data_IF_203592005118
#
_entry.id   IF_203592005118
#
_cell.length_a   1.000
_cell.length_b   1.000
_cell.length_c   1.000
_cell.angle_alpha   90.00
_cell.angle_beta   90.00
_cell.angle_gamma   90.00
#
_symmetry.space_group_name_H-M   'P 1'
#
loop_
_entity.id
_entity.type
_entity.pdbx_description
1 polymer ?
#
# COMPACT_ATOMS: atom_id res chain seq x y z
N UNK A 1 0.61 5.93 -35.41
CA UNK A 1 -0.25 6.22 -34.13
C UNK A 1 0.65 5.87 -33.49
N UNK A 2 1.23 6.26 -32.41
CA UNK A 2 1.64 6.37 -31.34
C UNK A 2 1.12 5.67 -30.01
N UNK A 3 2.00 4.58 -29.82
CA UNK A 3 1.11 3.72 -28.53
C UNK A 3 1.75 3.39 -27.14
N UNK A 4 1.59 3.76 -26.46
CA UNK A 4 2.40 4.45 -25.00
C UNK A 4 1.84 3.00 -24.27
N UNK A 5 2.94 1.98 -23.85
CA UNK A 5 2.62 0.90 -23.18
C UNK A 5 2.95 0.57 -21.76
N UNK A 6 3.76 1.59 -21.52
CA UNK A 6 4.81 1.97 -20.36
C UNK A 6 3.72 2.43 -19.10
N UNK A 7 2.56 2.07 -18.73
CA UNK A 7 1.25 2.63 -17.92
C UNK A 7 1.78 2.39 -16.40
N UNK A 8 2.83 1.48 -16.41
CA UNK A 8 3.39 0.72 -14.74
C UNK A 8 4.34 1.70 -14.22
N UNK A 9 5.03 2.04 -15.11
CA UNK A 9 6.04 3.68 -14.31
C UNK A 9 5.53 4.67 -14.66
N UNK A 10 4.53 5.07 -15.65
CA UNK A 10 3.53 6.25 -15.46
C UNK A 10 2.48 6.25 -16.35
N UNK A 11 1.46 7.17 -15.70
CA UNK A 11 0.74 7.54 -16.69
C UNK A 11 0.21 8.57 -17.21
N UNK A 12 -0.78 8.70 -18.14
CA UNK A 12 -1.11 10.56 -19.10
C UNK A 12 -2.06 10.88 -17.78
N UNK A 13 -1.66 11.95 -17.01
CA UNK A 13 -2.71 12.96 -15.95
C UNK A 13 -4.05 12.89 -16.92
N UNK A 14 -5.37 12.84 -16.34
CA UNK A 14 -6.54 13.26 -17.29
C UNK A 14 -6.83 14.66 -17.09
N UNK A 15 -7.70 14.98 -18.02
CA UNK A 15 -8.23 16.38 -18.74
C UNK A 15 -8.42 16.78 -16.69
N UNK A 16 -9.07 16.61 -16.14
CA UNK A 16 -10.09 16.82 -15.35
C UNK A 16 -9.23 17.04 -13.78
N UNK A 17 -8.08 15.88 -13.78
CA UNK A 17 -7.18 15.85 -12.72
C UNK A 17 -6.30 17.50 -13.19
N UNK A 18 -5.94 17.61 -14.34
CA UNK A 18 -5.06 18.64 -14.66
C UNK A 18 -5.88 20.25 -14.73
N UNK A 19 -7.12 19.98 -14.95
CA UNK A 19 -7.62 21.44 -14.51
C UNK A 19 -7.94 22.03 -13.56
N UNK A 20 -8.12 20.60 -12.47
CA UNK A 20 -8.17 20.75 -10.92
C UNK A 20 -6.82 21.42 -10.35
N UNK A 21 -5.86 21.06 -10.26
CA UNK A 21 -4.49 21.10 -10.20
C UNK A 21 -3.83 22.51 -10.40
N UNK A 22 -4.54 22.99 -11.94
CA UNK A 22 -4.00 24.09 -12.18
C UNK A 22 -5.09 25.46 -11.62
N UNK A 23 -6.31 25.06 -11.26
CA UNK A 23 -7.26 25.41 -10.57
C UNK A 23 -6.55 26.21 -8.85
N UNK A 24 -6.26 24.59 -8.57
CA UNK A 24 -6.06 24.68 -6.60
C UNK A 24 -4.39 25.57 -7.13
N UNK A 25 -3.39 25.26 -8.15
CA UNK A 25 -2.24 26.12 -7.81
C UNK A 25 -2.48 27.74 -8.22
N UNK A 26 -3.41 27.76 -9.19
CA UNK A 26 -3.36 29.38 -9.08
C UNK A 26 -4.32 30.68 -8.73
N UNK A 27 -5.60 29.49 -7.91
CA UNK A 27 -6.61 30.47 -7.32
C UNK A 27 -6.76 29.82 -5.99
N UNK A 28 -6.79 28.75 -5.77
CA UNK A 28 -7.01 28.09 -4.21
C UNK A 28 -5.86 27.73 -3.76
N UNK A 29 -5.01 28.15 -4.11
CA UNK A 29 -3.69 28.20 -3.16
C UNK A 29 -3.53 28.07 -1.86
N UNK A 30 -4.20 28.19 -0.97
CA UNK A 30 -4.73 28.27 0.48
C UNK A 30 -3.67 27.17 1.01
N UNK A 31 -2.99 27.78 2.31
CA UNK A 31 -2.46 26.85 2.97
C UNK A 31 -3.80 25.82 4.31
N UNK A 32 -3.94 24.77 3.88
CA UNK A 32 -4.99 23.81 4.98
C UNK A 32 -4.98 23.92 6.20
N UNK A 33 -3.47 24.49 7.03
CA UNK A 33 -3.93 24.66 7.92
C UNK A 33 -3.99 26.10 8.59
N UNK A 34 -4.18 26.44 7.90
CA UNK A 34 -4.81 28.04 7.94
C UNK A 34 -6.39 28.84 8.56
N UNK A 35 -6.15 29.50 9.28
CA UNK A 35 -7.99 29.29 9.89
C UNK A 35 -8.53 30.45 8.84
N UNK A 36 -8.09 31.02 8.08
CA UNK A 36 -8.27 32.00 7.09
C UNK A 36 -9.59 31.21 5.86
N UNK A 37 -10.54 32.00 4.87
CA UNK A 37 -11.08 31.22 4.44
C UNK A 37 -10.25 30.82 3.19
N UNK A 38 -9.18 31.41 2.41
CA UNK A 38 -8.37 30.82 1.74
C UNK A 38 -7.59 29.01 2.10
N UNK A 39 -7.63 28.89 3.35
CA UNK A 39 -6.73 28.12 4.13
C UNK A 39 -8.27 26.67 4.53
N UNK A 40 -9.33 27.71 4.51
CA UNK A 40 -10.94 26.34 4.69
C UNK A 40 -10.96 26.17 3.25
N UNK A 41 -10.97 26.51 2.04
CA UNK A 41 -10.99 26.47 1.17
C UNK A 41 -10.10 25.32 0.73
N UNK A 42 -8.94 25.67 0.98
CA UNK A 42 -7.93 24.59 0.95
C UNK A 42 -8.47 22.68 1.82
N UNK A 43 -8.71 23.05 2.74
CA UNK A 43 -8.93 22.25 3.55
C UNK A 43 -9.75 21.19 3.12
N UNK A 44 -10.70 22.05 2.56
CA UNK A 44 -12.32 21.19 1.62
C UNK A 44 -11.72 20.38 0.76
N UNK A 45 -10.80 20.74 -0.15
CA UNK A 45 -10.13 19.94 -1.28
C UNK A 45 -9.62 18.54 -0.78
N UNK A 46 -8.86 18.51 0.13
CA UNK A 46 -7.98 17.42 1.15
C UNK A 46 -9.49 16.25 1.53
N UNK A 47 -10.38 17.08 2.43
CA UNK A 47 -11.65 16.23 3.07
C UNK A 47 -12.31 15.64 2.35
N UNK A 48 -12.84 16.53 0.57
CA UNK A 48 -13.16 15.59 -0.52
C UNK A 48 -12.33 14.53 -0.72
N UNK A 49 -11.46 14.90 -1.29
CA UNK A 49 -10.65 13.63 -1.74
C UNK A 49 -10.65 12.60 -0.41
N UNK A 50 -10.00 12.52 0.56
CA UNK A 50 -9.90 11.39 1.88
C UNK A 50 -11.62 10.89 1.52
N UNK A 51 -12.44 11.79 1.52
CA UNK A 51 -14.17 10.64 1.38
C UNK A 51 -14.09 10.25 0.20
N UNK A 52 -14.14 10.20 -1.13
CA UNK A 52 -14.13 9.76 -2.03
C UNK A 52 -13.21 8.80 -2.09
N UNK A 53 -12.10 8.47 -1.73
CA UNK A 53 -11.04 7.47 -1.33
C UNK A 53 -11.96 6.61 -0.24
N UNK A 54 -12.05 7.01 0.73
CA UNK A 54 -12.58 6.22 1.67
C UNK A 54 -13.62 5.20 1.28
N UNK A 55 -14.56 6.25 0.59
CA UNK A 55 -15.87 5.03 -0.10
C UNK A 55 -14.94 4.01 -1.18
N UNK A 56 -14.03 4.11 -1.75
CA UNK A 56 -14.13 3.30 -2.59
C UNK A 56 -13.31 2.07 -1.90
N UNK A 57 -12.69 2.44 -0.69
CA UNK A 57 -11.96 1.49 0.41
C UNK A 57 -12.51 0.59 1.49
N UNK A 58 -14.21 1.33 0.94
CA UNK A 58 -15.10 1.10 2.46
C UNK A 58 -14.34 1.50 3.78
N UNK A 59 -13.73 2.17 3.93
CA UNK A 59 -12.76 2.83 5.18
C UNK A 59 -12.98 3.99 5.80
N UNK A 60 -12.30 4.37 6.76
CA UNK A 60 -13.38 5.77 7.40
C UNK A 60 -12.15 6.44 6.54
N UNK A 61 -12.73 8.43 6.84
CA UNK A 61 -11.70 9.22 6.75
C UNK A 61 -10.50 9.30 7.40
N UNK A 62 -10.48 9.19 8.55
CA UNK A 62 -9.29 9.40 9.58
C UNK A 62 -8.33 8.34 9.11
N UNK A 63 -8.71 6.87 7.91
CA UNK A 63 -7.66 6.55 8.20
C UNK A 63 -7.00 6.44 6.37
N UNK A 64 -7.22 7.99 5.69
CA UNK A 64 -6.88 7.87 4.32
C UNK A 64 -5.24 8.75 4.86
N UNK A 65 -4.66 8.39 4.73
CA UNK A 65 -3.30 9.30 4.98
C UNK A 65 -2.36 9.36 3.93
N UNK A 66 -2.32 10.73 3.03
CA UNK A 66 -1.64 11.41 2.41
C UNK A 66 0.27 11.21 2.24
N UNK A 67 0.76 11.05 1.41
CA UNK A 67 2.43 10.66 1.22
C UNK A 67 2.75 11.37 0.02
N UNK A 68 4.21 11.48 -0.16
CA UNK A 68 4.35 12.18 -1.32
C UNK A 68 4.89 11.01 -2.22
N UNK A 69 4.17 9.93 -2.17
CA UNK A 69 4.08 8.42 -2.95
C UNK A 69 4.36 7.30 -2.37
N UNK A 70 4.37 6.06 -2.96
CA UNK A 70 4.43 4.63 -2.70
C UNK A 70 5.91 4.22 -1.89
N UNK A 71 6.94 5.01 -2.24
CA UNK A 71 8.20 4.56 -0.85
C UNK A 71 7.92 5.02 0.05
N UNK A 72 7.44 6.28 0.40
CA UNK A 72 7.26 6.97 1.93
C UNK A 72 5.71 5.74 2.49
N UNK A 73 4.86 5.78 1.39
CA UNK A 73 3.58 4.99 2.26
C UNK A 73 4.28 3.08 2.57
N UNK A 74 5.07 2.82 1.80
CA UNK A 74 5.64 1.40 2.28
C UNK A 74 6.72 1.40 3.83
N UNK A 75 7.34 2.72 3.17
CA UNK A 75 8.21 2.89 4.34
C UNK A 75 7.73 2.76 5.77
N UNK A 76 6.43 3.77 5.55
CA UNK A 76 5.94 4.25 6.83
C UNK A 76 5.14 2.92 7.24
N UNK A 77 4.41 2.30 6.72
CA UNK A 77 3.43 1.19 6.99
C UNK A 77 4.73 -0.11 7.09
N UNK A 78 5.66 -0.01 7.03
CA UNK A 78 6.46 -1.52 7.05
C UNK A 78 7.20 -0.93 8.36
N UNK A 79 7.98 0.09 8.35
CA UNK A 79 8.92 0.36 9.30
C UNK A 79 7.76 0.70 10.86
N UNK A 80 6.83 1.40 10.53
CA UNK A 80 5.92 2.46 11.28
C UNK A 80 5.50 0.98 12.38
N UNK A 81 4.88 -0.18 11.50
CA UNK A 81 4.37 -1.68 12.31
C UNK A 81 5.36 -2.22 12.65
N UNK A 82 6.47 -2.85 12.22
CA UNK A 82 7.58 -3.54 12.82
C UNK A 82 8.19 -2.80 14.61
N UNK A 83 8.75 -1.90 14.02
CA UNK A 83 8.88 -1.03 15.50
C UNK A 83 7.60 -0.85 16.73
N UNK A 84 6.36 -0.68 16.18
CA UNK A 84 5.40 -0.31 17.26
C UNK A 84 4.87 -1.59 17.58
N UNK A 85 5.29 -2.84 16.97
CA UNK A 85 4.60 -4.52 17.63
C UNK A 85 5.91 -5.20 17.93
N UNK A 86 7.39 -4.41 18.05
CA UNK A 86 8.15 -4.93 18.40
C UNK A 86 8.46 -6.31 19.53
N UNK A 87 7.38 -5.63 20.58
CA UNK A 87 7.27 -6.76 22.06
C UNK A 87 6.00 -7.79 21.40
N UNK A 88 5.36 -7.54 20.59
CA UNK A 88 4.28 -8.66 20.34
C UNK A 88 5.58 -10.14 19.63
N UNK A 89 6.26 -9.31 18.79
CA UNK A 89 7.13 -10.64 17.84
C UNK A 89 8.47 -9.75 16.78
N UNK A 90 9.11 -10.63 16.19
CA UNK A 90 9.81 -9.73 15.69
C UNK A 90 10.28 -10.48 14.11
N UNK A 91 8.89 -11.55 13.78
CA UNK A 91 8.90 -11.83 12.41
C UNK A 91 7.92 -11.41 11.36
N UNK A 92 8.56 -11.41 10.19
CA UNK A 92 8.04 -10.22 9.19
C UNK A 92 7.96 -11.53 7.98
N UNK A 93 6.99 -11.28 7.20
CA UNK A 93 7.22 -12.36 6.06
C UNK A 93 6.69 -11.35 5.16
N UNK A 94 7.12 -11.64 3.59
CA UNK A 94 7.31 -10.88 2.54
C UNK A 94 7.39 -11.83 1.34
N UNK A 95 7.31 -11.26 0.31
CA UNK A 95 7.44 -12.42 -1.09
C UNK A 95 9.02 -11.73 -1.43
N UNK A 96 9.54 -12.85 -2.68
CA UNK A 96 10.87 -12.38 -3.54
C UNK A 96 10.69 -11.37 -4.75
N UNK A 97 9.37 -11.05 -5.32
CA UNK A 97 9.05 -10.34 -6.13
C UNK A 97 8.48 -8.62 -5.93
N UNK A 98 8.69 -8.61 -4.56
CA UNK A 98 8.51 -6.90 -4.13
C UNK A 98 9.37 -5.76 -4.55
N UNK A 99 8.51 -4.58 -4.68
CA UNK A 99 9.53 -3.69 -5.36
C UNK A 99 10.33 -3.10 -4.42
N UNK A 100 11.19 -2.81 -4.94
CA UNK A 100 12.63 -1.91 -4.04
C UNK A 100 12.34 -1.13 -2.94
N UNK A 101 10.69 -0.37 -2.88
CA UNK A 101 10.30 0.32 -1.37
C UNK A 101 9.78 -0.18 -0.95
N UNK A 102 10.20 -1.77 -0.56
CA UNK A 102 9.23 -2.93 0.06
C UNK A 102 10.59 -2.92 0.31
N UNK A 103 11.53 -3.63 -0.32
CA UNK A 103 12.65 -4.49 -0.17
C UNK A 103 13.86 -3.86 0.92
N UNK A 104 13.82 -2.17 0.54
CA UNK A 104 15.08 -1.62 1.49
C UNK A 104 14.56 -1.56 2.75
N UNK A 105 13.37 -1.15 3.63
CA UNK A 105 12.96 -1.31 4.77
C UNK A 105 13.17 -2.59 5.29
N UNK A 106 12.89 -3.51 4.62
CA UNK A 106 13.22 -4.56 5.32
C UNK A 106 14.47 -5.31 5.55
N UNK A 107 15.48 -4.86 4.37
CA UNK A 107 16.72 -4.48 5.09
C UNK A 107 16.97 -4.14 5.98
N UNK A 108 16.76 -2.20 6.08
CA UNK A 108 17.01 -1.86 7.23
C UNK A 108 16.12 -2.49 8.86
N UNK A 109 15.08 -3.16 8.34
CA UNK A 109 14.16 -4.24 9.57
C UNK A 109 15.33 -5.32 10.00
N UNK A 110 15.68 -6.05 8.92
CA UNK A 110 16.52 -7.31 9.28
C UNK A 110 17.66 -6.57 10.28
N UNK A 111 18.59 -5.42 10.17
CA UNK A 111 19.39 -4.96 10.83
C UNK A 111 19.29 -4.24 12.14
N UNK A 112 17.94 -4.16 12.52
CA UNK A 112 17.42 -4.03 13.39
C UNK A 112 16.70 -4.92 14.34
N UNK A 113 17.22 -6.37 13.76
CA UNK A 113 17.12 -7.47 14.53
C UNK A 113 15.82 -8.34 14.21
N UNK A 114 15.06 -7.64 13.17
CA UNK A 114 13.70 -8.68 12.79
C UNK A 114 14.19 -9.63 11.83
N UNK A 115 13.62 -11.09 12.27
CA UNK A 115 13.87 -12.14 11.10
C UNK A 115 12.74 -11.99 9.52
N UNK A 116 13.49 -11.89 8.66
CA UNK A 116 12.61 -11.92 7.76
C UNK A 116 12.48 -13.01 6.86
N UNK A 117 11.38 -13.26 6.53
CA UNK A 117 10.97 -14.78 5.86
C UNK A 117 10.24 -13.92 4.15
N UNK A 118 11.52 -14.12 3.13
CA UNK A 118 10.68 -14.27 1.77
C UNK A 118 10.07 -15.84 1.49
N UNK A 119 8.61 -15.50 1.10
CA UNK A 119 8.30 -16.18 0.32
C UNK A 119 8.27 -16.61 -1.24
N UNK A 120 8.32 -18.01 -1.50
CA UNK A 120 8.60 -18.13 -3.32
C UNK A 120 7.73 -17.84 -3.99
N UNK A 121 7.87 -17.68 -4.82
CA UNK A 121 7.25 -17.62 -6.40
C UNK A 121 7.15 -18.69 -7.27
N UNK A 122 6.14 -19.00 -8.48
CA UNK A 122 6.39 -19.98 -9.37
C UNK A 122 6.83 -19.54 -9.98
N UNK A 123 6.84 -20.44 -11.32
CA UNK A 123 7.42 -19.93 -12.97
C UNK A 123 6.23 -18.39 -13.10
N UNK A 124 5.42 -18.14 -12.65
CA UNK A 124 4.10 -17.06 -12.84
C UNK A 124 4.27 -16.09 -12.63
N UNK A 125 4.89 -16.13 -11.29
CA UNK A 125 5.26 -15.14 -10.10
C UNK A 125 4.44 -14.94 -8.81
N UNK A 126 3.34 -16.27 -8.94
CA UNK A 126 2.61 -16.50 -7.49
C UNK A 126 2.88 -17.53 -5.93
N UNK A 127 2.65 -16.52 -5.35
CA UNK A 127 2.70 -17.34 -3.98
C UNK A 127 2.29 -18.61 -3.69
N UNK A 128 2.88 -19.32 -2.84
CA UNK A 128 2.34 -20.04 -2.78
C UNK A 128 1.33 -20.13 -1.28
N UNK A 129 0.55 -20.03 -0.93
CA UNK A 129 -0.92 -19.94 -0.05
C UNK A 129 -0.38 -21.26 1.21
N UNK A 130 0.14 -22.44 0.50
CA UNK A 130 0.66 -23.36 1.65
C UNK A 130 1.94 -22.82 2.08
N UNK A 131 3.04 -22.39 1.34
CA UNK A 131 4.07 -21.65 2.20
C UNK A 131 3.71 -20.64 3.35
N UNK A 132 2.91 -19.71 2.54
CA UNK A 132 2.44 -18.67 3.34
C UNK A 132 1.84 -19.31 4.59
N UNK A 133 0.91 -20.41 5.02
CA UNK A 133 0.07 -20.94 5.82
C UNK A 133 1.07 -21.47 7.04
N UNK A 134 2.31 -21.89 6.73
CA UNK A 134 3.54 -22.82 7.29
C UNK A 134 4.77 -22.01 7.89
N UNK A 135 4.66 -20.43 7.22
CA UNK A 135 5.40 -19.21 7.60
C UNK A 135 5.02 -18.65 8.87
N UNK A 136 3.43 -18.58 8.82
CA UNK A 136 3.07 -17.82 9.74
C UNK A 136 2.79 -18.27 10.96
N UNK A 137 3.69 -17.80 12.06
CA UNK A 137 3.60 -17.96 13.47
C UNK A 137 2.98 -17.05 14.35
N UNK A 138 3.29 -17.63 15.68
CA UNK A 138 2.52 -16.94 16.69
C UNK A 138 3.55 -15.47 17.01
N UNK A 139 4.70 -15.73 16.69
CA UNK A 139 5.89 -14.08 16.38
C UNK A 139 5.90 -13.34 15.31
N UNK A 140 5.00 -13.96 14.35
CA UNK A 140 4.93 -13.08 13.37
C UNK A 140 3.74 -11.88 14.05
N UNK A 141 4.12 -10.76 13.26
CA UNK A 141 4.40 -9.03 13.76
C UNK A 141 3.28 -9.13 12.12
N UNK A 142 3.75 -9.03 11.10
CA UNK A 142 3.54 -8.10 9.55
C UNK A 142 3.93 -9.48 8.47
N UNK A 143 2.66 -9.34 7.74
CA UNK A 143 2.83 -9.89 6.46
C UNK A 143 2.97 -9.04 5.32
N UNK A 144 3.74 -8.74 4.32
CA UNK A 144 3.63 -8.09 3.32
C UNK A 144 3.89 -8.18 1.59
N UNK A 145 2.70 -7.97 1.09
CA UNK A 145 2.63 -8.79 -0.25
C UNK A 145 1.81 -7.72 -1.17
N UNK A 146 2.56 -7.48 -2.74
CA UNK A 146 2.49 -6.88 -3.25
C UNK A 146 0.87 -7.54 -4.02
N UNK A 147 0.27 -6.48 -4.96
CA UNK A 147 -1.30 -7.12 -5.24
C UNK A 147 -1.08 -7.56 -6.78
N UNK A 148 -0.37 -6.43 -7.08
CA UNK A 148 -0.03 -6.85 -8.61
C UNK A 148 0.98 -6.51 -8.76
N UNK A 149 2.51 -6.77 -9.37
CA UNK A 149 3.50 -6.67 -9.77
C UNK A 149 4.01 -5.83 -11.04
N UNK A 150 4.53 -5.45 -10.58
CA UNK A 150 4.66 -3.81 -11.74
C UNK A 150 5.20 -4.26 -12.81
N UNK A 151 6.21 -5.24 -12.95
CA UNK A 151 7.49 -6.05 -13.98
C UNK A 151 6.45 -7.26 -14.92
N UNK A 152 5.91 -7.73 -14.44
CA UNK A 152 5.41 -9.11 -14.94
C UNK A 152 3.75 -9.30 -15.01
N UNK A 153 3.16 -8.21 -14.36
CA UNK A 153 1.56 -7.94 -13.81
C UNK A 153 0.48 -9.19 -13.20
N UNK A 154 1.76 -10.09 -12.36
CA UNK A 154 1.04 -11.44 -11.95
C UNK A 154 0.15 -10.68 -10.67
N UNK A 155 -1.07 -10.85 -10.87
CA UNK A 155 -1.83 -10.84 -9.26
C UNK A 155 -1.99 -12.06 -8.12
N UNK A 156 -1.21 -11.21 -7.07
CA UNK A 156 -1.48 -11.77 -6.15
C UNK A 156 -2.49 -12.26 -4.88
N UNK A 157 -3.30 -13.95 -4.79
CA UNK A 157 -4.22 -14.04 -4.28
C UNK A 157 -4.25 -13.65 -2.74
N UNK A 158 -4.39 -11.86 -2.68
CA UNK A 158 -4.60 -11.10 -0.96
C UNK A 158 -5.56 -11.61 -0.22
N UNK A 159 -6.70 -11.83 -1.06
CA UNK A 159 -7.60 -12.18 0.16
C UNK A 159 -7.74 -13.47 0.62
N UNK A 160 -7.40 -14.82 -0.21
CA UNK A 160 -7.00 -15.95 0.54
C UNK A 160 -5.50 -15.54 1.58
N UNK A 161 -4.39 -14.92 1.29
CA UNK A 161 -3.72 -14.40 2.04
C UNK A 161 -4.10 -13.80 3.42
N UNK A 162 -4.85 -13.04 2.95
CA UNK A 162 -5.88 -12.20 4.10
C UNK A 162 -6.69 -13.53 5.60
N UNK A 163 -7.15 -14.83 4.89
CA UNK A 163 -7.88 -15.46 5.87
C UNK A 163 -6.90 -16.30 6.59
N UNK A 164 -5.62 -16.55 5.51
CA UNK A 164 -4.64 -17.81 6.34
C UNK A 164 -4.19 -16.87 7.56
N UNK A 165 -4.14 -15.57 7.12
CA UNK A 165 -2.84 -14.88 8.28
C UNK A 165 -3.76 -14.72 9.34
N UNK A 166 -5.05 -14.71 9.26
CA UNK A 166 -6.06 -14.18 10.23
C UNK A 166 -6.39 -15.67 10.73
N UNK A 167 -6.60 -16.29 10.20
CA UNK A 167 -6.97 -17.73 10.94
C UNK A 167 -5.50 -18.63 11.96
N UNK A 168 -4.18 -18.08 11.43
CA UNK A 168 -3.10 -18.96 12.15
C UNK A 168 -2.22 -17.66 13.25
N UNK A 169 -2.70 -16.42 12.53
CA UNK A 169 -2.51 -15.46 13.85
C UNK A 169 -3.70 -14.01 14.06
N UNK A 170 -4.58 -14.10 14.41
CA UNK A 170 -5.23 -12.67 14.41
C UNK A 170 -4.68 -11.50 14.89
N UNK A 171 -3.45 -11.39 15.53
CA UNK A 171 -2.78 -10.31 15.37
C UNK A 171 -1.80 -9.74 14.58
N UNK A 172 -1.52 -10.52 13.67
CA UNK A 172 -0.75 -10.24 12.39
C UNK A 172 -1.33 -9.36 11.59
N UNK A 173 -0.12 -8.00 11.48
CA UNK A 173 -1.08 -6.99 10.61
C UNK A 173 -0.26 -7.31 9.18
N UNK A 174 -1.73 -7.27 8.47
CA UNK A 174 -1.57 -8.11 6.68
C UNK A 174 -1.45 -6.06 5.43
N UNK A 175 0.03 -6.04 5.68
CA UNK A 175 0.21 -4.84 4.42
C UNK A 175 0.33 -5.60 3.25
N UNK A 176 -0.77 -4.65 2.27
CA UNK A 176 -0.98 -4.65 0.99
C UNK A 176 -0.25 -3.52 -0.04
N UNK A 177 1.33 -3.72 -0.67
CA UNK A 177 1.33 -2.53 -1.57
C UNK A 177 -0.10 -3.12 -2.80
N UNK A 178 -0.75 -1.80 -2.95
CA UNK A 178 -1.42 -1.43 -4.46
C UNK A 178 -1.57 -0.79 -4.85
N UNK A 179 -0.22 -0.18 -5.33
CA UNK A 179 0.35 0.64 -6.52
C UNK A 179 -0.08 0.55 -7.37
N UNK A 180 0.37 -0.68 -8.01
CA UNK A 180 -0.18 -1.58 -9.38
C UNK A 180 -1.74 -1.50 -9.57
N UNK A 181 -2.53 -2.14 -8.36
CA UNK A 181 -3.71 -2.52 -8.13
C UNK A 181 -4.56 -1.51 -7.94
N UNK A 182 -4.58 -0.37 -7.15
CA UNK A 182 -5.49 0.50 -7.28
C UNK A 182 -6.02 1.49 -8.35
N UNK A 183 -7.02 1.27 -8.72
CA UNK A 183 -7.81 2.08 -9.94
C UNK A 183 -6.95 1.50 -11.22
N UNK A 184 -7.02 0.15 -11.14
CA UNK A 184 -6.45 -0.79 -12.18
C UNK A 184 -7.04 -1.97 -12.85
N UNK A 185 -7.11 -2.52 -11.54
CA UNK A 185 -8.02 -4.53 -11.56
C UNK A 185 -9.49 -3.96 -10.71
N UNK A 186 -9.91 -4.84 -9.83
CA UNK A 186 -11.34 -4.54 -9.42
C UNK A 186 -11.07 -4.66 -8.06
N UNK A 187 -11.57 -4.34 -7.21
CA UNK A 187 -11.25 -4.12 -6.12
C UNK A 187 -12.11 -5.03 -5.15
N UNK A 188 -12.97 -6.23 -5.62
CA UNK A 188 -13.68 -6.69 -4.77
C UNK A 188 -13.30 -7.26 -3.94
N UNK A 189 -12.05 -7.32 -3.94
CA UNK A 189 -10.79 -8.39 -2.94
C UNK A 189 -9.96 -7.36 -1.79
N UNK A 190 -10.00 -5.99 -1.48
CA UNK A 190 -9.53 -5.25 -0.85
C UNK A 190 -10.47 -4.83 0.62
N UNK A 191 -11.62 -5.70 0.73
CA UNK A 191 -12.56 -5.44 1.81
C UNK A 191 -12.08 -6.70 2.43
N UNK A 192 -11.61 -6.60 3.84
CA UNK A 192 -11.44 -7.81 4.99
C UNK A 192 -11.49 -7.20 6.05
#
# INVERSE_FOLDING_TARGET
MLAYLDNSATTRCSERAKDLMVQILMQDFGNPSSLHGMGVTAEEYIKEAKSNIAKTLKAEEKEILFTSGGTESNNMALIGTALANRRAGNHIITTEIEHASIAAPLEFLKEQGFRITKLSVDKNGHISLEELRDAVGEDTILVSIMMVNNEIGAVEPVAEAAKIIKEKNPNTIFHVDAIQAYGTVSYTHLTL
#
